data_IF_553519705650
#
_entry.id   IF_553519705650
#
_cell.length_a   1.000
_cell.length_b   1.000
_cell.length_c   1.000
_cell.angle_alpha   90.00
_cell.angle_beta   90.00
_cell.angle_gamma   90.00
#
_symmetry.space_group_name_H-M   'P 1'
#
loop_
_entity.id
_entity.type
_entity.pdbx_description
1 polymer ?
#
# COMPACT_ATOMS: atom_id res chain seq x y z
N UNK A 1 16.75 -8.78 23.02
CA UNK A 1 16.99 -8.16 22.06
C UNK A 1 15.42 -7.23 22.19
N UNK A 2 15.46 -5.98 22.14
CA UNK A 2 14.26 -5.02 22.43
C UNK A 2 13.38 -5.28 21.48
N UNK A 3 13.43 -5.53 19.65
CA UNK A 3 13.06 -5.49 18.81
C UNK A 3 14.10 -6.87 17.68
N UNK A 4 12.82 -7.05 17.09
CA UNK A 4 13.26 -8.22 16.14
C UNK A 4 12.31 -8.02 14.72
N UNK A 5 13.55 -8.96 13.65
CA UNK A 5 12.18 -8.96 12.49
C UNK A 5 11.89 -10.58 12.96
N UNK A 6 10.73 -10.79 12.32
CA UNK A 6 9.96 -12.23 12.11
C UNK A 6 9.94 -12.54 10.32
N UNK A 7 10.05 -13.76 10.26
CA UNK A 7 9.69 -13.75 9.04
C UNK A 7 8.33 -14.90 8.69
N UNK A 8 7.44 -14.07 7.82
CA UNK A 8 5.87 -14.60 8.00
C UNK A 8 6.10 -15.56 6.69
N UNK A 9 6.92 -14.77 5.78
CA UNK A 9 7.12 -15.55 4.47
C UNK A 9 8.03 -15.71 3.65
N UNK A 10 9.12 -17.02 3.78
CA UNK A 10 10.15 -17.14 3.19
C UNK A 10 9.96 -16.57 2.02
N UNK A 11 10.77 -16.52 0.64
CA UNK A 11 10.85 -16.26 -0.51
C UNK A 11 9.84 -17.25 -1.29
N UNK A 12 9.14 -16.93 -1.60
CA UNK A 12 8.39 -18.05 -2.76
C UNK A 12 7.91 -17.62 -3.63
N UNK A 13 8.12 -18.42 -5.34
CA UNK A 13 7.72 -18.38 -6.08
C UNK A 13 6.44 -18.98 -6.32
N UNK A 14 5.72 -17.85 -6.38
CA UNK A 14 4.27 -17.07 -6.48
C UNK A 14 3.20 -17.86 -7.90
N UNK A 15 4.00 -18.06 -9.02
CA UNK A 15 3.44 -18.50 -10.23
C UNK A 15 3.11 -17.44 -11.00
N UNK A 16 2.02 -17.10 -12.48
CA UNK A 16 1.43 -16.54 -13.02
C UNK A 16 0.74 -15.76 -12.25
N UNK A 17 -0.25 -15.54 -11.68
CA UNK A 17 -1.63 -15.04 -10.94
C UNK A 17 -1.93 -15.81 -9.60
N UNK A 18 -2.54 -15.10 -8.72
CA UNK A 18 -3.64 -15.61 -8.10
C UNK A 18 -3.30 -14.64 -6.56
N UNK A 19 -3.71 -15.19 -5.83
CA UNK A 19 -3.47 -14.48 -3.99
C UNK A 19 -3.00 -15.62 -3.14
N UNK A 20 -1.85 -14.96 -2.42
CA UNK A 20 -1.33 -15.90 -1.75
C UNK A 20 -1.81 -15.29 -0.24
N UNK A 21 -2.66 -16.59 0.64
CA UNK A 21 -2.60 -15.72 1.77
C UNK A 21 -2.09 -16.35 3.04
N UNK A 22 -1.52 -15.47 3.89
CA UNK A 22 -0.57 -15.93 5.27
C UNK A 22 -1.08 -15.35 6.15
N UNK A 23 -1.23 -16.36 7.31
CA UNK A 23 -1.77 -16.28 8.26
C UNK A 23 -0.55 -15.65 9.15
N UNK A 24 -1.33 -14.39 10.16
CA UNK A 24 -0.16 -13.41 11.46
C UNK A 24 0.06 -14.35 12.24
N UNK A 25 0.43 -15.55 12.67
CA UNK A 25 0.77 -16.42 13.72
C UNK A 25 1.67 -15.30 14.92
N UNK A 26 1.98 -14.06 14.48
CA UNK A 26 2.98 -13.81 15.63
C UNK A 26 2.27 -13.34 16.90
N UNK A 27 2.18 -13.64 18.13
CA UNK A 27 1.34 -12.98 19.17
C UNK A 27 2.07 -12.05 20.10
N UNK A 28 2.93 -10.96 18.88
CA UNK A 28 3.62 -10.00 19.88
C UNK A 28 3.14 -8.56 18.97
N UNK A 29 3.13 -7.49 19.45
CA UNK A 29 2.77 -6.53 19.00
C UNK A 29 3.80 -6.01 17.57
N UNK A 30 3.23 -5.70 16.39
CA UNK A 30 3.81 -5.61 15.05
C UNK A 30 4.21 -3.70 14.58
N UNK A 31 4.81 -3.39 14.70
CA UNK A 31 5.30 -1.93 14.22
C UNK A 31 4.70 -1.71 12.57
N UNK A 32 5.80 -2.72 12.07
CA UNK A 32 5.45 -2.75 10.16
C UNK A 32 5.53 -3.88 9.58
N UNK A 33 4.62 -4.55 8.78
CA UNK A 33 4.83 -5.51 7.92
C UNK A 33 5.40 -4.98 6.32
N UNK A 34 6.76 -5.86 6.13
CA UNK A 34 7.34 -5.10 5.09
C UNK A 34 7.40 -6.89 4.02
N UNK A 35 6.72 -6.07 2.72
CA UNK A 35 6.64 -7.42 1.64
C UNK A 35 7.71 -7.13 0.89
N UNK A 36 8.38 -7.74 0.38
CA UNK A 36 9.24 -7.80 -0.95
C UNK A 36 8.86 -8.74 -2.34
N UNK A 37 8.57 -8.08 -3.75
CA UNK A 37 8.25 -9.17 -4.39
C UNK A 37 8.93 -8.52 -5.70
N UNK A 38 9.74 -10.11 -6.01
CA UNK A 38 10.65 -9.97 -6.80
C UNK A 38 10.24 -10.21 -8.54
N UNK A 39 10.54 -9.95 -9.06
CA UNK A 39 9.59 -10.25 -10.55
C UNK A 39 11.01 -10.07 -11.76
N UNK A 40 11.40 -11.65 -12.33
CA UNK A 40 12.58 -12.03 -13.41
C UNK A 40 11.69 -11.57 -14.75
N UNK A 41 12.30 -10.53 -15.10
CA UNK A 41 11.99 -9.68 -16.67
C UNK A 41 12.08 -10.57 -17.65
N UNK A 42 11.06 -10.89 -18.63
CA UNK A 42 11.29 -11.69 -19.84
C UNK A 42 11.55 -10.66 -21.15
N UNK A 43 11.31 -9.16 -20.77
CA UNK A 43 11.28 -8.20 -22.12
C UNK A 43 12.55 -7.24 -21.47
N UNK A 44 13.14 -6.45 -22.37
CA UNK A 44 13.39 -5.12 -22.36
C UNK A 44 12.15 -3.84 -22.22
N UNK A 45 11.44 -4.53 -22.49
CA UNK A 45 10.04 -3.32 -22.59
C UNK A 45 9.14 -3.56 -21.21
N UNK A 46 8.81 -2.58 -20.72
CA UNK A 46 7.89 -2.25 -19.53
C UNK A 46 6.13 -2.22 -20.28
N UNK A 47 5.08 -2.99 -19.96
CA UNK A 47 3.69 -2.98 -19.98
C UNK A 47 3.26 -1.97 -19.42
N UNK A 48 3.56 -2.04 -17.32
CA UNK A 48 3.15 -0.95 -16.64
C UNK A 48 4.17 -0.94 -16.24
N UNK A 49 4.73 -0.15 -14.49
CA UNK A 49 5.04 -0.13 -13.50
C UNK A 49 5.05 -1.50 -13.13
N UNK A 50 6.65 -1.66 -12.54
CA UNK A 50 6.21 -2.61 -12.05
C UNK A 50 5.32 -2.68 -10.50
N UNK A 51 4.82 -1.79 -9.84
CA UNK A 51 4.10 -2.01 -9.28
C UNK A 51 2.41 -2.45 -9.54
N UNK A 52 2.36 -2.92 -10.76
CA UNK A 52 0.91 -3.31 -11.14
C UNK A 52 0.95 -4.89 -11.31
N UNK A 53 2.28 -5.21 -10.70
CA UNK A 53 2.40 -6.99 -10.55
C UNK A 53 1.62 -7.15 -9.14
N UNK A 54 1.28 -6.14 -8.73
CA UNK A 54 0.40 -6.37 -7.23
C UNK A 54 -0.64 -5.58 -6.81
N UNK A 55 -2.03 -6.36 -7.80
CA UNK A 55 -3.25 -5.27 -7.73
C UNK A 55 -3.75 -5.54 -5.99
N UNK A 56 -3.23 -5.92 -5.37
CA UNK A 56 -4.02 -5.61 -3.93
C UNK A 56 -2.97 -5.80 -2.71
N UNK A 57 -3.08 -5.76 -1.43
CA UNK A 57 -2.23 -5.98 -0.84
C UNK A 57 -2.87 -6.06 0.45
N UNK A 58 -3.90 -6.77 1.38
CA UNK A 58 -5.01 -6.94 2.04
C UNK A 58 -4.24 -7.40 3.60
N UNK A 59 -4.48 -6.54 4.82
CA UNK A 59 -4.59 -7.22 5.61
C UNK A 59 -5.98 -7.42 6.59
N UNK A 60 -6.65 -8.20 6.93
CA UNK A 60 -7.99 -8.63 6.91
C UNK A 60 -8.25 -9.03 8.34
N UNK A 61 -9.03 -8.82 9.29
CA UNK A 61 -9.84 -9.70 10.24
C UNK A 61 -11.21 -10.55 10.15
N UNK A 62 -10.87 -11.56 9.24
CA UNK A 62 -12.19 -12.32 8.63
C UNK A 62 -12.68 -11.70 7.56
N UNK A 63 -13.56 -10.79 7.23
CA UNK A 63 -14.45 -9.90 6.42
C UNK A 63 -14.09 -8.63 6.40
N UNK A 64 -13.27 -8.04 7.69
CA UNK A 64 -12.84 -6.82 7.71
C UNK A 64 -11.77 -6.25 7.46
N UNK A 65 -11.70 -5.27 6.18
CA UNK A 65 -10.27 -4.72 5.96
C UNK A 65 -9.66 -3.96 7.25
N UNK A 66 -8.58 -3.92 7.72
CA UNK A 66 -7.60 -3.52 8.52
C UNK A 66 -6.59 -2.10 7.54
N UNK A 67 -6.06 -2.91 6.28
CA UNK A 67 -5.41 -2.76 5.28
C UNK A 67 -6.05 -2.68 3.90
N UNK A 68 -6.28 -1.77 2.75
CA UNK A 68 -6.34 -2.58 1.81
C UNK A 68 -6.21 -1.92 0.56
N UNK A 69 -4.89 -1.61 -0.01
CA UNK A 69 -4.59 -0.62 -1.02
C UNK A 69 -3.68 -1.62 -2.31
N UNK A 70 -3.93 -1.13 -3.58
CA UNK A 70 -3.25 -1.75 -4.88
C UNK A 70 -1.58 -1.29 -4.43
N UNK A 71 -0.40 -2.29 -5.16
CA UNK A 71 1.10 -1.87 -5.13
C UNK A 71 1.46 -0.48 -5.33
N UNK A 72 0.91 0.03 -6.46
CA UNK A 72 0.64 2.14 -6.54
C UNK A 72 0.27 2.40 -5.27
N UNK A 73 -0.60 2.45 -4.96
CA UNK A 73 -0.80 3.04 -3.57
C UNK A 73 -0.62 2.75 -2.44
N UNK A 74 0.22 1.42 -1.99
CA UNK A 74 0.98 1.26 -0.97
C UNK A 74 2.39 1.51 -0.88
N UNK A 75 3.10 1.60 -2.29
CA UNK A 75 4.09 1.92 -2.25
C UNK A 75 4.24 3.80 -2.14
N UNK A 76 2.97 4.60 -2.58
CA UNK A 76 2.73 5.68 -2.80
C UNK A 76 2.64 6.57 -0.88
N UNK A 77 1.92 5.71 -0.57
CA UNK A 77 1.63 6.12 1.14
C UNK A 77 3.27 5.66 1.74
N UNK A 78 4.12 4.65 0.81
CA UNK A 78 5.66 4.53 1.63
C UNK A 78 6.30 5.63 1.45
N UNK A 79 6.30 6.01 0.34
CA UNK A 79 7.04 7.17 0.06
C UNK A 79 6.67 8.70 1.00
N UNK A 80 5.55 8.76 0.85
CA UNK A 80 4.99 9.98 1.70
C UNK A 80 5.51 9.92 3.30
N UNK A 81 5.36 8.80 3.73
CA UNK A 81 5.75 8.37 4.88
C UNK A 81 7.10 8.33 5.17
N UNK A 82 7.87 7.76 4.17
CA UNK A 82 9.17 7.20 4.36
C UNK A 82 10.37 8.67 2.94
N UNK A 83 10.36 9.65 3.17
CA UNK A 83 11.12 9.98 2.19
C UNK A 83 12.43 10.05 2.01
N UNK A 84 12.93 9.73 0.65
CA UNK A 84 13.83 9.10 0.55
C UNK A 84 14.59 7.62 0.54
N UNK A 85 13.46 6.98 0.94
CA UNK A 85 13.44 5.29 0.87
C UNK A 85 13.61 4.67 -0.79
N UNK A 86 13.95 3.82 -0.93
CA UNK A 86 13.44 3.49 -2.94
C UNK A 86 12.45 2.38 -2.33
N UNK A 87 11.12 2.28 -2.97
CA UNK A 87 10.60 1.22 -2.92
C UNK A 87 10.72 0.24 -4.33
N UNK A 88 11.82 0.66 -4.71
CA UNK A 88 11.93 0.16 -5.81
C UNK A 88 13.65 -0.13 -6.44
N UNK A 89 13.85 -1.16 -6.62
CA UNK A 89 15.40 -1.58 -6.90
C UNK A 89 15.23 -2.74 -8.15
N UNK A 90 16.01 -1.75 -9.64
CA UNK A 90 16.35 -2.94 -10.57
C UNK A 90 17.02 -2.16 -11.57
N UNK A 91 16.92 -2.77 -12.73
CA UNK A 91 16.67 -2.06 -14.09
C UNK A 91 15.95 -3.55 -14.79
N UNK A 92 14.58 -2.60 -15.45
CA UNK A 92 13.82 -3.47 -16.26
C UNK A 92 14.34 -3.84 -18.05
N UNK A 93 15.46 -4.97 -17.16
CA UNK A 93 16.03 -5.81 -18.50
C UNK A 93 15.97 -6.91 -18.42
N UNK A 94 15.40 -7.91 -19.72
CA UNK A 94 15.48 -9.23 -19.60
C UNK A 94 16.51 -10.04 -19.09
N UNK A 95 16.00 -11.19 -18.27
CA UNK A 95 16.99 -11.52 -17.46
C UNK A 95 17.21 -10.97 -16.17
N UNK A 96 17.12 -9.89 -16.18
CA UNK A 96 16.83 -9.43 -14.61
C UNK A 96 16.36 -9.55 -13.92
N UNK A 97 16.40 -9.45 -12.65
CA UNK A 97 15.50 -9.20 -11.12
C UNK A 97 15.20 -7.81 -10.78
N UNK A 98 13.64 -7.09 -10.71
CA UNK A 98 13.21 -6.07 -10.67
C UNK A 98 12.53 -6.14 -9.36
N UNK A 99 12.96 -5.59 -7.55
CA UNK A 99 12.92 -5.94 -6.93
C UNK A 99 11.59 -4.37 -6.15
N UNK A 100 10.25 -4.88 -6.00
CA UNK A 100 9.37 -3.63 -5.23
C UNK A 100 9.06 -4.49 -3.91
N UNK A 101 9.37 -3.15 -3.37
CA UNK A 101 9.19 -3.01 -1.88
C UNK A 101 8.03 -2.30 -1.34
N UNK A 102 7.24 -2.99 -0.41
CA UNK A 102 5.80 -2.23 0.25
C UNK A 102 5.91 -2.35 1.56
N UNK A 103 5.30 -1.49 2.34
CA UNK A 103 5.37 -1.16 3.64
C UNK A 103 3.80 -1.13 4.51
N UNK A 104 3.79 -1.88 5.22
CA UNK A 104 2.01 -1.43 5.92
C UNK A 104 2.56 -1.20 7.63
N UNK A 105 2.61 0.32 7.67
CA UNK A 105 3.01 1.21 8.64
C UNK A 105 1.80 0.73 10.07
N UNK A 106 1.96 0.26 11.03
CA UNK A 106 1.15 0.71 12.07
C UNK A 106 1.10 1.84 13.14
N UNK A 107 2.04 2.63 12.87
CA UNK A 107 2.71 3.60 13.53
C UNK A 107 2.82 4.94 12.68
N UNK A 108 2.89 5.72 13.53
CA UNK A 108 3.57 7.16 13.15
C UNK A 108 5.05 7.15 12.19
N UNK A 109 6.17 6.22 12.96
CA UNK A 109 7.19 5.90 12.78
C UNK A 109 7.88 4.20 13.22
N UNK A 110 8.49 3.89 12.86
CA UNK A 110 8.95 2.45 13.16
C UNK A 110 9.32 2.18 14.34
N UNK A 111 8.78 1.19 15.29
CA UNK A 111 8.67 0.88 16.75
C UNK A 111 8.02 2.25 17.77
N UNK A 112 6.92 2.49 17.37
CA UNK A 112 5.96 3.22 17.59
C UNK A 112 5.19 2.46 18.90
N UNK A 113 5.57 2.93 20.06
CA UNK A 113 4.89 1.99 21.34
C UNK A 113 3.20 2.28 21.57
N UNK A 114 2.38 3.62 21.31
CA UNK A 114 1.36 3.66 20.96
C UNK A 114 0.57 3.36 20.04
N UNK A 115 1.13 3.40 18.82
CA UNK A 115 0.63 3.30 17.74
C UNK A 115 0.92 1.90 17.19
N UNK A 116 0.51 0.47 16.75
CA UNK A 116 1.10 -0.82 16.73
C UNK A 116 -0.12 -1.62 16.36
N UNK A 117 0.48 -2.58 15.82
CA UNK A 117 -0.88 -3.57 15.45
C UNK A 117 -0.34 -4.48 16.52
N UNK A 118 -1.38 -5.07 17.54
CA UNK A 118 -1.45 -5.86 18.16
C UNK A 118 -2.33 -7.47 18.21
N UNK A 119 -1.59 -8.30 17.27
CA UNK A 119 -2.77 -9.84 16.15
C UNK A 119 -3.16 -10.51 17.69
N UNK A 120 -2.87 -10.44 18.80
CA UNK A 120 -3.62 -10.69 19.86
C UNK A 120 -5.24 -9.92 20.11
N UNK A 121 -5.04 -8.93 19.39
CA UNK A 121 -6.54 -8.41 19.40
C UNK A 121 -7.63 -8.73 18.56
N UNK A 122 -7.15 -9.99 17.68
CA UNK A 122 -7.83 -10.17 16.61
C UNK A 122 -8.35 -11.30 16.76
N UNK A 123 -9.51 -12.16 15.97
CA UNK A 123 -9.45 -13.22 15.47
C UNK A 123 -8.64 -14.31 14.40
N UNK A 124 -8.42 -13.84 13.71
CA UNK A 124 -8.17 -14.46 12.22
C UNK A 124 -7.62 -13.00 11.32
N UNK A 125 -6.58 -12.63 11.78
CA UNK A 125 -5.80 -11.98 10.99
C UNK A 125 -4.70 -12.33 9.81
N UNK A 126 -5.17 -12.35 8.65
CA UNK A 126 -4.64 -12.73 7.61
C UNK A 126 -4.04 -11.46 6.54
N UNK A 127 -2.60 -11.58 5.93
CA UNK A 127 -2.17 -10.83 5.35
C UNK A 127 -2.50 -11.69 3.67
N UNK A 128 -3.13 -11.16 2.60
CA UNK A 128 -3.52 -11.47 1.17
C UNK A 128 -2.98 -10.59 0.82
N UNK A 129 -1.97 -10.79 -0.41
CA UNK A 129 -1.34 -10.54 -1.46
C UNK A 129 -1.98 -11.17 -2.67
N UNK A 130 -2.87 -10.36 -3.61
CA UNK A 130 -3.14 -10.51 -5.02
C UNK A 130 -1.82 -10.28 -6.11
N UNK A 131 -1.34 -11.38 -6.87
CA UNK A 131 -0.53 -10.81 -8.00
C UNK A 131 -0.76 -11.24 -9.22
N UNK A 132 -0.11 -10.93 -9.98
CA UNK A 132 -0.06 -10.84 -11.63
C UNK A 132 1.48 -10.88 -11.88
N UNK A 133 2.32 -11.90 -12.40
CA UNK A 133 3.99 -11.48 -12.74
C UNK A 133 3.92 -10.91 -13.80
N UNK A 134 3.14 -11.21 -14.69
CA UNK A 134 3.16 -10.80 -15.98
C UNK A 134 2.36 -9.03 -16.43
N UNK A 135 1.89 -8.67 -15.43
CA UNK A 135 0.90 -7.21 -15.29
C UNK A 135 2.26 -6.23 -15.98
N UNK A 136 3.15 -5.98 -15.31
CA UNK A 136 4.27 -5.25 -15.94
C UNK A 136 4.79 -5.04 -17.21
N UNK A 137 5.21 -7.10 -17.33
CA UNK A 137 5.70 -7.14 -18.24
C UNK A 137 5.55 -8.88 -18.96
N UNK A 138 4.68 -9.19 -19.54
CA UNK A 138 3.82 -9.98 -20.46
C UNK A 138 4.47 -11.23 -20.62
N UNK A 139 5.82 -11.09 -20.53
CA UNK A 139 7.23 -12.54 -20.62
C UNK A 139 7.57 -12.55 -19.24
N UNK A 140 7.25 -11.95 -18.29
CA UNK A 140 8.28 -12.46 -17.13
C UNK A 140 8.39 -13.91 -16.86
N UNK A 141 9.06 -14.38 -16.08
CA UNK A 141 9.55 -15.63 -16.28
C UNK A 141 9.41 -16.06 -14.73
N UNK A 142 9.17 -15.20 -13.26
CA UNK A 142 8.86 -15.71 -11.96
C UNK A 142 8.66 -14.63 -11.18
N UNK A 143 7.44 -14.71 -10.56
CA UNK A 143 7.54 -13.90 -9.44
C UNK A 143 7.43 -14.53 -7.83
N UNK A 144 8.53 -13.82 -7.19
CA UNK A 144 8.60 -14.15 -5.42
C UNK A 144 8.67 -13.17 -4.80
N UNK A 145 7.56 -13.56 -3.93
CA UNK A 145 7.28 -12.39 -2.29
C UNK A 145 7.88 -13.31 -1.20
N UNK A 146 8.05 -12.62 -0.55
CA UNK A 146 8.66 -12.45 0.84
C UNK A 146 8.32 -11.96 1.86
N UNK A 147 8.00 -12.20 3.16
CA UNK A 147 7.09 -11.32 4.02
C UNK A 147 7.51 -11.28 5.32
N UNK A 148 8.06 -9.90 5.94
CA UNK A 148 8.74 -10.09 7.08
C UNK A 148 8.03 -8.87 8.40
N UNK A 149 7.77 -8.90 9.39
CA UNK A 149 7.40 -8.61 10.18
C UNK A 149 8.26 -7.75 11.08
N UNK A 150 7.97 -6.72 11.55
CA UNK A 150 8.87 -5.71 12.81
C UNK A 150 8.07 -5.70 13.48
N UNK A 151 8.85 -6.81 14.81
CA UNK A 151 8.05 -6.98 16.12
C UNK A 151 8.48 -6.41 17.29
N UNK A 152 8.19 -6.57 18.22
CA UNK A 152 7.86 -5.69 19.86
C UNK A 152 8.72 -7.23 20.68
N UNK A 153 9.87 -7.30 20.52
CA UNK A 153 10.25 -8.62 21.53
C UNK A 153 10.31 -8.83 22.72
N UNK A 154 11.21 -8.32 23.47
CA UNK A 154 11.34 -8.52 24.64
C UNK A 154 10.68 -7.27 25.45
N UNK A 155 10.47 -6.48 24.87
CA UNK A 155 9.94 -4.63 24.79
C UNK A 155 8.09 -5.02 24.63
N UNK A 156 7.48 -5.22 25.78
CA UNK A 156 6.53 -5.37 26.60
C UNK A 156 6.03 -3.54 26.29
N UNK A 157 5.24 -3.71 25.06
CA UNK A 157 4.25 -2.50 25.08
C UNK A 157 2.33 -2.72 24.99
N UNK A 158 1.73 -1.73 25.30
CA UNK A 158 0.12 -2.10 25.10
C UNK A 158 -0.54 -0.58 24.00
N UNK A 159 -0.29 -1.10 22.74
CA UNK A 159 -0.57 -0.26 21.97
C UNK A 159 -2.35 0.29 21.97
N UNK A 160 -2.49 1.58 21.72
CA UNK A 160 -3.79 2.03 21.88
C UNK A 160 -4.74 2.07 20.83
N UNK A 161 -4.05 1.85 19.62
CA UNK A 161 -4.52 1.07 18.42
C UNK A 161 -3.41 1.21 17.41
N UNK A 162 -3.77 1.65 16.50
CA UNK A 162 -2.85 1.34 14.94
C UNK A 162 -3.13 2.11 13.76
N UNK A 163 -2.62 2.68 12.67
CA UNK A 163 -3.23 3.35 11.92
C UNK A 163 -3.02 2.29 10.79
N UNK A 164 -4.62 2.48 9.93
CA UNK A 164 -4.93 1.87 8.56
C UNK A 164 -4.95 2.82 7.90
N UNK A 165 -4.86 1.86 6.32
CA UNK A 165 -4.62 2.35 5.09
C UNK A 165 -5.62 1.65 4.07
N UNK A 166 -6.81 2.18 3.59
CA UNK A 166 -7.74 1.49 3.07
C UNK A 166 -7.87 2.98 1.48
N UNK A 167 -8.25 2.43 0.17
CA UNK A 167 -9.16 2.86 -0.48
C UNK A 167 -10.43 3.47 -0.09
N UNK A 168 -10.41 4.31 0.06
CA UNK A 168 -12.10 5.09 -0.04
C UNK A 168 -12.72 5.45 -0.65
N UNK A 169 -12.57 5.33 -2.15
CA UNK A 169 -13.33 5.56 -2.67
C UNK A 169 -12.73 5.39 -4.25
N UNK A 170 -13.02 4.37 -5.02
CA UNK A 170 -12.48 4.76 -6.71
C UNK A 170 -14.09 4.72 -8.02
N UNK A 171 -13.48 5.73 -8.70
CA UNK A 171 -14.44 6.13 -9.86
C UNK A 171 -13.56 6.58 -11.15
N UNK A 172 -14.48 6.12 -12.16
CA UNK A 172 -14.11 7.22 -13.56
C UNK A 172 -14.56 8.57 -13.45
N UNK A 173 -13.57 9.29 -13.88
CA UNK A 173 -13.93 11.12 -13.61
C UNK A 173 -15.53 10.99 -14.91
N UNK A 174 -15.64 11.84 -14.83
CA UNK A 174 -17.01 12.06 -15.53
C UNK A 174 -16.48 13.16 -17.02
N UNK A 175 -17.84 13.96 -17.28
CA UNK A 175 -16.91 15.04 -18.60
C UNK A 175 -16.81 16.25 -17.64
N UNK A 176 -15.81 16.73 -18.59
CA UNK A 176 -14.87 18.05 -18.09
C UNK A 176 -16.45 19.09 -17.64
N UNK A 177 -15.20 19.52 -16.88
CA UNK A 177 -15.83 20.60 -15.85
C UNK A 177 -17.41 20.28 -15.14
N UNK A 178 -17.18 18.92 -14.53
CA UNK A 178 -17.67 18.60 -13.91
C UNK A 178 -17.11 18.24 -11.85
N UNK A 179 -17.51 18.23 -10.87
CA UNK A 179 -17.20 17.98 -10.01
C UNK A 179 -18.34 16.28 -9.19
N UNK A 180 -17.49 15.83 -8.88
CA UNK A 180 -17.75 14.33 -8.10
C UNK A 180 -17.45 14.67 -6.81
N UNK A 181 -18.46 14.63 -5.63
CA UNK A 181 -18.63 14.62 -4.15
C UNK A 181 -18.67 13.59 -3.42
N UNK A 182 -17.41 13.49 -2.73
CA UNK A 182 -17.28 12.30 -1.89
C UNK A 182 -17.21 12.36 -0.38
N UNK A 183 -18.39 11.93 0.37
CA UNK A 183 -18.61 11.89 1.55
C UNK A 183 -16.91 10.68 2.36
N UNK A 184 -16.76 11.67 3.44
CA UNK A 184 -15.63 10.73 3.83
C UNK A 184 -16.10 10.59 5.02
N UNK A 185 -15.73 9.53 5.77
CA UNK A 185 -15.77 8.39 6.86
C UNK A 185 -16.22 9.34 8.54
N UNK A 186 -16.94 9.45 8.90
CA UNK A 186 -16.92 10.23 10.19
C UNK A 186 -16.66 9.75 11.32
N UNK A 187 -16.56 7.82 11.15
CA UNK A 187 -16.72 7.15 12.42
C UNK A 187 -14.76 7.27 12.50
N UNK A 188 -13.97 7.80 11.70
CA UNK A 188 -12.31 7.38 12.27
C UNK A 188 -11.68 9.43 12.34
N UNK A 189 -10.52 9.37 12.57
CA UNK A 189 -9.77 10.38 12.57
C UNK A 189 -8.90 9.87 11.50
N UNK A 190 -9.52 10.85 10.53
CA UNK A 190 -8.64 11.06 9.34
C UNK A 190 -7.28 11.73 9.15
N UNK A 191 -5.95 10.92 9.22
CA UNK A 191 -4.19 11.83 8.92
C UNK A 191 -3.78 11.53 8.07
N UNK A 192 -4.67 11.39 7.00
CA UNK A 192 -4.16 11.68 5.90
C UNK A 192 -4.91 11.27 4.64
N UNK A 193 -4.39 11.84 3.60
CA UNK A 193 -5.30 11.24 2.22
C UNK A 193 -4.21 11.55 0.99
N UNK A 194 -4.50 10.43 0.14
CA UNK A 194 -3.83 10.85 -1.06
C UNK A 194 -4.51 10.38 -1.99
N UNK A 195 -4.77 11.50 -3.20
CA UNK A 195 -5.72 11.40 -4.32
C UNK A 195 -5.06 11.17 -5.60
N UNK A 196 -5.26 10.03 -6.40
CA UNK A 196 -4.25 9.76 -7.39
C UNK A 196 -5.66 9.81 -8.65
N UNK A 197 -4.99 10.80 -9.92
CA UNK A 197 -5.63 10.98 -11.00
C UNK A 197 -4.65 10.01 -11.98
N UNK A 198 -5.07 8.71 -12.19
CA UNK A 198 -4.71 8.24 -13.01
C UNK A 198 -5.17 7.85 -14.69
N UNK A 199 -4.57 7.90 -15.95
CA UNK A 199 -5.12 7.75 -16.84
C UNK A 199 -3.69 7.04 -17.74
N UNK A 200 -3.45 6.16 -18.51
CA UNK A 200 -2.83 5.84 -19.29
C UNK A 200 -2.35 6.91 -20.75
N UNK A 201 -0.88 6.68 -20.72
CA UNK A 201 -0.35 7.77 -21.67
C UNK A 201 -0.84 9.56 -21.45
N UNK A 202 -1.41 9.64 -19.64
CA UNK A 202 -1.81 10.95 -19.51
C UNK A 202 -1.03 11.58 -18.85
N UNK A 203 -0.97 13.17 -18.27
CA UNK A 203 -0.53 13.38 -17.18
C UNK A 203 -1.56 13.40 -16.10
N UNK A 204 -1.27 13.26 -15.11
CA UNK A 204 -2.18 13.23 -13.81
C UNK A 204 -3.16 14.41 -13.39
N UNK A 205 -3.15 15.78 -14.32
CA UNK A 205 -3.99 17.23 -14.08
C UNK A 205 -4.31 16.60 -15.32
N UNK A 206 -5.13 15.83 -16.44
CA UNK A 206 -5.67 15.70 -16.98
C UNK A 206 -6.79 15.01 -16.92
N UNK A 207 -7.23 14.22 -15.62
CA UNK A 207 -7.83 13.51 -14.96
C UNK A 207 -8.83 14.50 -14.12
N UNK A 208 -7.76 15.28 -12.89
CA UNK A 208 -8.33 15.92 -12.21
C UNK A 208 -7.24 17.10 -12.11
N UNK A 209 -8.11 18.68 -12.55
CA UNK A 209 -7.62 19.65 -11.96
C UNK A 209 -7.87 20.50 -11.03
N UNK A 210 -8.79 20.21 -10.45
CA UNK A 210 -9.27 20.83 -9.16
C UNK A 210 -9.47 19.69 -7.98
N UNK A 211 -9.31 19.74 -7.12
CA UNK A 211 -9.53 18.71 -5.75
C UNK A 211 -9.37 19.91 -4.63
N UNK A 212 -10.90 19.87 -3.65
CA UNK A 212 -10.76 20.34 -2.39
C UNK A 212 -11.57 19.73 -1.42
N UNK A 213 -10.78 20.05 -0.06
CA UNK A 213 -11.94 19.88 0.77
C UNK A 213 -12.56 20.67 1.77
N UNK A 214 -13.71 19.81 2.16
CA UNK A 214 -14.87 21.08 2.76
C UNK A 214 -15.27 20.27 3.89
N UNK A 215 -15.23 21.02 4.99
CA UNK A 215 -15.93 20.69 6.60
C UNK A 215 -17.18 21.54 6.51
N UNK A 216 -18.15 20.41 6.66
CA UNK A 216 -19.84 20.91 6.49
C UNK A 216 -20.11 21.58 5.35
N UNK A 217 -21.29 22.57 5.17
CA UNK A 217 -21.48 23.38 4.17
C UNK A 217 -20.54 24.33 4.05
N UNK A 218 -19.25 24.41 3.45
CA UNK A 218 -18.32 25.63 2.99
C UNK A 218 -18.09 26.21 4.19
N UNK A 219 -18.60 25.69 5.80
CA UNK A 219 -18.11 26.37 6.96
C UNK A 219 -16.40 26.24 7.71
N UNK A 220 -15.77 25.75 6.58
CA UNK A 220 -13.83 25.74 6.15
C UNK A 220 -13.88 24.90 5.39
N UNK A 221 -13.03 25.28 4.39
CA UNK A 221 -12.00 24.60 3.50
C UNK A 221 -11.03 24.17 4.11
N UNK A 222 -9.93 23.33 4.66
CA UNK A 222 -8.84 22.66 4.93
C UNK A 222 -7.47 23.17 3.77
N UNK A 223 -8.29 22.52 2.60
CA UNK A 223 -7.19 22.72 1.31
C UNK A 223 -8.38 22.64 0.48
N UNK A 224 -7.58 23.38 -0.61
CA UNK A 224 -8.53 23.43 -2.09
C UNK A 224 -6.98 23.36 -3.27
N UNK A 225 -7.10 23.01 -3.95
CA UNK A 225 -6.28 22.80 -5.41
C UNK A 225 -7.19 23.32 -6.68
N UNK A 226 -6.66 24.28 -7.23
CA UNK A 226 -7.75 25.22 -8.17
C UNK A 226 -7.06 24.87 -10.05
N UNK A 227 -5.71 24.28 -9.63
CA UNK A 227 -4.70 23.99 -11.12
C UNK A 227 -3.49 23.10 -10.40
N UNK A 228 -4.23 21.98 -10.78
CA UNK A 228 -2.97 20.79 -10.49
C UNK A 228 -1.69 21.04 -11.35
N UNK A 229 -1.29 21.37 -12.30
CA UNK A 229 -0.67 21.42 -12.98
C UNK A 229 0.33 22.67 -12.68
N UNK A 230 0.19 23.68 -12.06
CA UNK A 230 0.57 24.76 -11.06
C UNK A 230 1.62 24.37 -9.94
N UNK A 231 1.56 23.07 -9.12
CA UNK A 231 1.99 22.70 -8.17
C UNK A 231 2.89 21.62 -8.44
#
# INVERSE_FOLDING_TARGET
MKYRTALLLAAEDLGESGTKTIDIDVSKPISRIELIYKTTKGDHGMDAPTPANIPKIELVDGSKPLHSLTGYENQALAYYNHPGVLMDIGEHLKDIDEVDTYFIDFGRWLWDELLAFDPSRFTNPQLKVTFDEDAADTEAGAGFLEVWAHIFDEKVISPIGFLSAIEHFDYTCGSGDSYETIELPEDKVIRQMLVRAHQDGKEPWYSIDEARLDEGTLDRIPWEYTNLEMY
#
